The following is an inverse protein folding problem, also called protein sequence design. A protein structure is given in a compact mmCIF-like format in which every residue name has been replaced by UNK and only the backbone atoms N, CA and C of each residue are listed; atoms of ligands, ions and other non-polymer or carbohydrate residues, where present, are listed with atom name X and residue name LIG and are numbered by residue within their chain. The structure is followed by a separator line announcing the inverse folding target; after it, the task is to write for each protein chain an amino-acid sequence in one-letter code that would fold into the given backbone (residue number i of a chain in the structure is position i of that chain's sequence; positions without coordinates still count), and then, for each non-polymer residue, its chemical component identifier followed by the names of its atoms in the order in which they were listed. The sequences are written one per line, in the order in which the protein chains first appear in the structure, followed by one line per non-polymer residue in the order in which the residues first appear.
data_IF_627287416950
#
_entry.id   IF_627287416950
#
_cell.length_a   1.000
_cell.length_b   1.000
_cell.length_c   1.000
_cell.angle_alpha   90.00
_cell.angle_beta   90.00
_cell.angle_gamma   90.00
#
_symmetry.space_group_name_H-M   'P 1'
#
loop_
_entity.id
_entity.type
_entity.pdbx_description
1 polymer ?
#
# COMPACT_ATOMS: atom_id res chain seq x y z
N UNK A 1 12.58 -6.79 44.83
CA UNK A 1 11.76 -6.28 44.69
C UNK A 1 11.25 -5.24 43.84
N UNK A 2 9.88 -4.97 43.01
CA UNK A 2 9.64 -4.00 42.68
C UNK A 2 9.46 -2.56 43.53
N UNK A 3 9.97 -1.41 43.42
CA UNK A 3 9.70 -0.53 45.06
C UNK A 3 8.08 -0.18 44.31
N UNK A 4 7.34 0.14 45.34
CA UNK A 4 6.01 0.72 45.31
C UNK A 4 5.94 1.99 45.63
N UNK A 5 6.66 2.75 46.47
CA UNK A 5 6.21 3.83 47.42
C UNK A 5 6.56 5.07 46.47
N UNK A 6 6.76 4.92 45.13
CA UNK A 6 7.69 6.01 44.29
C UNK A 6 6.43 6.27 42.91
N UNK A 7 5.43 5.25 42.82
CA UNK A 7 4.93 5.00 42.04
C UNK A 7 3.41 6.23 41.53
N UNK A 8 2.95 6.48 40.53
CA UNK A 8 1.58 6.45 40.39
C UNK A 8 0.58 6.36 41.56
N UNK A 9 -0.04 7.30 42.22
CA UNK A 9 -1.06 7.09 43.14
C UNK A 9 -2.42 7.79 42.98
N UNK A 10 -3.22 7.20 43.71
CA UNK A 10 -4.68 7.49 43.60
C UNK A 10 -4.66 9.48 43.56
N UNK A 11 -3.98 10.22 44.17
CA UNK A 11 -3.62 11.60 44.28
C UNK A 11 -3.68 12.15 42.76
N UNK A 12 -2.72 11.46 41.71
CA UNK A 12 -2.54 12.04 40.93
C UNK A 12 -3.96 11.79 39.85
N UNK A 13 -4.53 11.62 40.30
CA UNK A 13 -6.17 11.16 39.21
C UNK A 13 -5.84 12.67 37.87
N UNK A 14 -6.16 13.81 38.86
CA UNK A 14 -6.57 14.96 38.22
C UNK A 14 -5.76 15.27 37.20
N UNK A 15 -4.54 15.10 37.47
CA UNK A 15 -3.31 14.95 36.47
C UNK A 15 -3.51 14.63 35.13
N UNK A 16 -3.62 13.08 35.92
CA UNK A 16 -3.69 12.33 34.22
C UNK A 16 -4.75 12.46 33.51
N UNK A 17 -5.76 12.71 34.38
CA UNK A 17 -6.83 12.71 33.39
C UNK A 17 -7.06 13.94 32.34
N UNK A 18 -6.45 15.36 32.61
CA UNK A 18 -6.36 16.41 32.27
C UNK A 18 -5.34 15.79 30.86
N UNK A 19 -4.25 15.00 31.58
CA UNK A 19 -2.96 14.72 30.72
C UNK A 19 -3.97 14.18 29.12
N UNK A 20 -4.65 13.49 29.57
CA UNK A 20 -5.03 12.13 28.53
C UNK A 20 -5.96 13.05 27.60
N UNK A 21 -6.89 13.74 28.17
CA UNK A 21 -8.07 14.69 27.54
C UNK A 21 -7.29 15.77 26.67
N UNK A 22 -6.08 16.15 27.19
CA UNK A 22 -5.53 17.19 26.39
C UNK A 22 -4.41 17.12 25.56
N UNK A 23 -3.78 15.61 25.42
CA UNK A 23 -2.82 15.05 24.74
C UNK A 23 -3.06 14.15 23.90
N UNK A 24 -2.33 13.69 22.82
CA UNK A 24 -2.32 12.74 22.19
C UNK A 24 -0.94 11.54 22.76
N UNK A 25 -1.23 10.53 22.09
CA UNK A 25 -0.27 9.89 22.80
C UNK A 25 1.54 9.99 22.10
N UNK A 26 2.40 9.91 22.86
CA UNK A 26 3.44 10.30 22.37
C UNK A 26 4.61 9.52 21.44
N UNK A 27 3.81 8.89 21.34
CA UNK A 27 4.55 7.82 20.01
C UNK A 27 4.01 8.04 18.71
N UNK A 28 2.35 8.16 18.62
CA UNK A 28 2.28 8.04 17.18
C UNK A 28 1.40 9.74 17.24
N UNK A 29 0.81 10.18 18.32
CA UNK A 29 -0.02 11.52 18.43
C UNK A 29 -1.35 11.17 18.32
N UNK A 30 -1.50 9.85 18.11
CA UNK A 30 -3.45 9.82 17.53
C UNK A 30 -4.23 9.99 19.34
N UNK A 31 -5.35 10.73 19.17
CA UNK A 31 -5.91 11.20 20.58
C UNK A 31 -6.48 9.86 21.01
N UNK A 32 -6.86 10.12 22.18
CA UNK A 32 -7.26 8.62 23.28
C UNK A 32 -8.69 9.14 23.15
N UNK A 33 -9.36 7.57 22.99
CA UNK A 33 -10.71 7.26 22.57
C UNK A 33 -11.30 5.64 23.11
N UNK A 34 -12.61 5.39 23.39
CA UNK A 34 -12.95 4.57 23.14
C UNK A 34 -12.10 2.92 22.63
N UNK A 35 -12.31 3.24 21.73
CA UNK A 35 -11.22 2.09 20.51
C UNK A 35 -9.44 2.51 20.30
N UNK A 36 -9.09 3.54 21.14
CA UNK A 36 -7.74 3.60 21.31
C UNK A 36 -7.39 4.24 23.06
N UNK A 37 -7.45 2.76 23.96
CA UNK A 37 -7.60 3.79 25.13
C UNK A 37 -5.52 4.37 25.33
N UNK A 38 -5.99 5.12 26.70
CA UNK A 38 -4.34 5.41 27.11
C UNK A 38 -4.03 4.44 27.93
N UNK A 39 -2.48 4.55 27.69
CA UNK A 39 -1.36 4.12 28.98
C UNK A 39 -0.69 4.82 29.37
N UNK A 40 0.41 5.01 30.60
CA UNK A 40 1.59 5.05 30.54
C UNK A 40 3.12 4.39 30.12
N UNK A 41 3.76 4.98 29.40
CA UNK A 41 5.23 4.71 28.51
C UNK A 41 6.01 4.92 29.61
N UNK A 42 7.09 4.37 29.88
CA UNK A 42 8.43 4.35 30.85
C UNK A 42 9.12 4.95 29.83
N UNK A 43 9.88 6.13 30.02
CA UNK A 43 11.16 6.48 29.23
C UNK A 43 12.12 6.03 29.61
N UNK A 44 12.42 5.32 30.56
CA UNK A 44 13.13 4.66 31.59
C UNK A 44 12.79 3.60 32.11
N UNK A 45 12.78 2.29 31.74
CA UNK A 45 12.22 1.16 32.22
C UNK A 45 12.75 0.43 33.56
N UNK A 46 13.88 1.08 33.83
CA UNK A 46 15.09 0.63 35.52
C UNK A 46 14.06 1.79 36.54
N UNK A 47 13.33 2.69 36.47
CA UNK A 47 12.69 3.73 36.48
C UNK A 47 11.49 3.57 37.34
N UNK A 48 10.89 3.48 37.99
CA UNK A 48 9.20 3.52 38.53
C UNK A 48 8.44 4.63 37.37
N UNK A 49 7.20 4.31 37.55
CA UNK A 49 5.75 5.10 36.98
C UNK A 49 5.43 6.58 37.79
N UNK A 50 6.81 7.40 37.24
CA UNK A 50 6.30 8.57 38.23
C UNK A 50 6.28 9.63 37.25
N UNK A 51 5.41 11.21 37.07
CA UNK A 51 5.23 11.85 36.23
C UNK A 51 6.10 12.47 35.85
N UNK A 52 7.45 12.05 35.77
CA UNK A 52 8.41 12.81 35.10
C UNK A 52 9.41 12.01 34.48
N UNK A 53 8.83 10.48 35.18
CA UNK A 53 9.75 9.30 33.90
C UNK A 53 8.59 8.82 32.92
N UNK A 54 7.15 9.35 33.31
CA UNK A 54 5.99 8.64 31.91
C UNK A 54 5.55 9.74 30.92
N UNK A 55 5.05 9.55 29.74
CA UNK A 55 4.48 9.58 28.51
C UNK A 55 2.97 8.97 28.49
N UNK A 56 2.15 9.79 27.96
CA UNK A 56 1.14 9.12 27.64
C UNK A 56 1.13 8.59 26.00
N UNK A 57 1.10 7.29 26.55
CA UNK A 57 0.94 6.72 24.93
C UNK A 57 -0.12 5.44 25.00
N UNK A 58 -0.41 4.84 23.73
CA UNK A 58 -1.50 4.02 23.31
C UNK A 58 -1.41 2.92 23.69
N UNK A 59 -2.09 1.58 24.10
CA UNK A 59 -1.55 0.38 24.42
C UNK A 59 -1.07 -0.25 23.58
N UNK A 60 -1.33 -0.20 22.68
CA UNK A 60 -1.04 -1.07 21.75
C UNK A 60 0.46 -0.50 21.22
N UNK A 61 0.85 1.14 20.95
CA UNK A 61 2.09 1.65 20.97
C UNK A 61 3.11 1.18 22.31
N UNK A 62 2.71 1.21 23.12
CA UNK A 62 3.22 0.71 24.60
C UNK A 62 3.63 -0.45 24.45
N UNK A 63 2.84 -1.78 24.51
CA UNK A 63 2.73 -2.83 24.17
C UNK A 63 3.97 -3.07 22.93
N UNK A 64 4.27 -2.14 21.58
CA UNK A 64 5.27 -2.31 20.69
C UNK A 64 6.60 -1.70 20.68
N UNK A 65 6.33 -0.98 21.78
CA UNK A 65 7.69 -0.39 22.58
C UNK A 65 8.34 -0.91 23.23
N UNK A 66 7.72 -2.13 23.97
CA UNK A 66 8.22 -2.63 24.98
C UNK A 66 9.51 -3.54 24.62
N UNK A 67 10.54 -3.08 24.85
CA UNK A 67 12.32 -3.23 24.42
C UNK A 67 12.80 -3.57 22.58
N UNK A 68 11.82 -2.19 22.32
CA UNK A 68 12.16 -1.97 20.54
C UNK A 68 12.79 -1.19 20.58
N UNK A 69 14.05 -0.27 20.10
CA UNK A 69 14.17 0.95 18.97
C UNK A 69 13.21 1.87 19.33
N UNK A 70 12.76 3.01 20.08
CA UNK A 70 11.77 4.20 19.71
C UNK A 70 11.51 4.73 18.18
N UNK A 71 12.47 4.53 17.30
CA UNK A 71 12.32 4.66 15.83
C UNK A 71 11.68 3.78 14.98
N UNK A 72 12.02 2.44 15.39
CA UNK A 72 11.81 1.32 14.85
C UNK A 72 9.78 1.13 15.10
N UNK A 73 9.50 1.43 16.34
CA UNK A 73 8.07 1.33 16.69
C UNK A 73 7.54 3.16 16.35
N UNK A 74 8.30 4.09 16.41
CA UNK A 74 7.50 4.98 16.00
C UNK A 74 7.34 4.55 14.31
N UNK A 75 8.03 4.18 13.28
CA UNK A 75 8.05 3.85 11.51
C UNK A 75 6.89 2.68 11.99
N UNK A 76 6.94 1.57 12.55
CA UNK A 76 5.79 0.87 12.73
C UNK A 76 4.60 1.34 12.99
N UNK A 77 4.45 2.51 13.45
CA UNK A 77 3.31 3.05 13.88
C UNK A 77 3.03 3.68 12.96
N UNK A 78 3.29 4.91 12.76
CA UNK A 78 3.18 5.59 11.60
C UNK A 78 2.88 4.69 10.51
N UNK A 79 3.30 3.78 10.08
CA UNK A 79 2.95 2.54 9.20
C UNK A 79 1.59 2.14 9.50
N UNK A 80 1.21 1.85 11.04
CA UNK A 80 -0.11 1.25 11.35
C UNK A 80 -1.19 2.44 10.89
N UNK A 81 -0.88 4.03 11.12
CA UNK A 81 -1.22 4.60 10.56
C UNK A 81 -2.09 5.04 9.35
N UNK A 82 -0.45 4.86 8.09
CA UNK A 82 -0.98 4.96 6.72
C UNK A 82 -1.16 3.57 6.29
N UNK A 83 -1.30 2.03 6.81
CA UNK A 83 -1.80 1.15 6.69
C UNK A 83 -3.22 1.09 7.05
N UNK A 84 -3.79 1.99 7.79
CA UNK A 84 -4.88 2.15 8.18
C UNK A 84 -5.65 3.26 7.24
N UNK A 85 -4.98 4.58 6.79
CA UNK A 85 -5.46 5.27 5.35
C UNK A 85 -4.94 4.36 3.89
N UNK A 86 -4.84 3.15 4.31
CA UNK A 86 -4.76 1.92 2.78
C UNK A 86 -3.77 2.26 1.99
N UNK A 87 -2.72 2.91 2.62
CA UNK A 87 -1.71 3.31 1.61
C UNK A 87 -0.20 2.47 1.55
N UNK A 88 -0.16 1.37 2.48
CA UNK A 88 0.87 0.41 2.92
C UNK A 88 0.31 -1.11 1.54
N UNK A 89 -0.47 -1.33 0.60
CA UNK A 89 -1.19 -2.12 0.45
C UNK A 89 -0.48 -2.09 -1.23
N UNK A 90 0.33 -2.95 -1.30
CA UNK A 90 0.46 -3.18 -3.04
C UNK A 90 0.30 -2.48 -4.13
N UNK A 91 1.44 -1.85 -4.66
CA UNK A 91 2.16 -1.45 -5.70
C UNK A 91 0.57 -1.20 -7.18
N UNK A 92 -0.80 -1.29 -7.36
CA UNK A 92 -1.40 -1.84 -8.54
C UNK A 92 -2.72 -0.94 -8.07
N UNK A 93 -2.68 -0.09 -7.63
CA UNK A 93 -4.50 1.07 -6.70
C UNK A 93 -4.71 -0.06 -6.07
N UNK A 94 -4.24 -1.13 -5.98
CA UNK A 94 -4.86 -2.76 -5.54
C UNK A 94 -4.49 -3.10 -4.09
N UNK A 95 -5.48 -2.57 -2.94
CA UNK A 95 -6.17 -3.33 -1.97
C UNK A 95 -7.13 -2.34 -0.71
N UNK A 96 -6.51 -1.86 -0.72
CA UNK A 96 -6.69 -0.76 0.36
C UNK A 96 -7.02 0.71 0.27
N UNK A 97 -6.12 1.28 -0.47
CA UNK A 97 -6.69 2.77 -0.59
C UNK A 97 -7.79 3.22 -0.94
N UNK A 98 -8.16 2.06 -1.88
CA UNK A 98 -9.54 2.46 -2.46
C UNK A 98 -11.27 2.25 -1.18
N UNK A 99 -10.83 1.50 0.05
CA UNK A 99 -11.76 1.22 0.84
C UNK A 99 -11.97 2.46 1.18
N UNK A 100 -11.48 3.04 1.25
CA UNK A 100 -11.49 4.56 2.04
C UNK A 100 -11.12 6.31 0.73
N UNK A 101 -11.56 5.63 -0.38
CA UNK A 101 -11.31 6.76 -1.62
C UNK A 101 -12.04 7.91 -1.13
N UNK A 102 -11.67 8.72 -1.18
CA UNK A 102 -12.05 9.98 -0.80
C UNK A 102 -13.01 10.43 0.20
N UNK A 103 -12.48 9.78 1.40
CA UNK A 103 -13.37 10.03 2.64
C UNK A 103 -12.01 11.18 2.96
N UNK A 104 -12.33 11.94 3.75
CA UNK A 104 -11.21 12.80 4.84
C UNK A 104 -10.82 11.84 5.86
N UNK A 105 -9.39 12.22 5.89
CA UNK A 105 -8.97 11.30 7.22
C UNK A 105 -7.90 12.84 7.22
N UNK A 106 -7.63 12.63 9.06
CA UNK A 106 -6.73 13.57 9.02
C UNK A 106 -5.55 12.93 9.01
N UNK A 107 -5.36 11.78 9.05
CA UNK A 107 -3.88 11.11 9.21
C UNK A 107 -3.52 11.11 7.70
N UNK A 108 -4.01 11.58 6.70
CA UNK A 108 -3.45 11.66 4.73
C UNK A 108 -2.91 13.03 4.84
N UNK A 109 -1.44 12.93 4.97
CA UNK A 109 -0.95 14.82 5.40
C UNK A 109 -1.58 15.28 3.82
N UNK A 110 -1.70 15.06 2.88
CA UNK A 110 -1.62 15.28 1.35
C UNK A 110 -3.19 15.30 1.21
N UNK A 111 -3.35 16.51 -0.06
CA UNK A 111 -4.55 16.78 -0.71
C UNK A 111 -5.75 16.90 0.35
N UNK A 112 -5.79 17.98 0.92
CA UNK A 112 -6.37 18.20 2.11
C UNK A 112 -7.33 16.94 2.75
N UNK A 113 -6.41 16.19 3.32
CA UNK A 113 -6.71 15.15 3.91
C UNK A 113 -7.35 14.48 3.78
N UNK A 114 -7.42 13.78 2.07
CA UNK A 114 -8.31 12.86 1.45
C UNK A 114 -7.25 12.29 0.36
N UNK A 115 -7.85 11.00 0.36
CA UNK A 115 -7.23 10.12 -0.63
C UNK A 115 -8.06 10.15 -2.37
N UNK A 116 -7.68 10.93 -2.97
CA UNK A 116 -8.76 11.08 -4.52
C UNK A 116 -8.12 9.84 -4.97
N UNK A 117 -9.27 9.64 -5.93
CA UNK A 117 -9.30 8.50 -7.01
C UNK A 117 -9.21 9.19 -8.28
N UNK A 118 -8.27 8.30 -9.05
CA UNK A 118 -8.05 9.44 -10.69
C UNK A 118 -9.09 9.41 -11.28
N UNK A 119 -9.58 10.53 -11.64
CA UNK A 119 -10.73 11.33 -12.57
C UNK A 119 -10.20 11.06 -13.88
N UNK A 120 -10.53 11.83 -14.78
CA UNK A 120 -10.50 12.26 -16.25
C UNK A 120 -8.57 12.70 -16.47
N UNK A 121 -8.12 12.32 -17.34
CA UNK A 121 -6.79 12.61 -17.72
C UNK A 121 -6.56 13.89 -18.28
N UNK A 122 -5.81 14.73 -17.37
CA UNK A 122 -5.73 16.39 -17.57
C UNK A 122 -5.22 16.36 -18.81
N UNK A 123 -3.74 16.12 -18.19
CA UNK A 123 -2.47 15.93 -19.22
C UNK A 123 -1.39 14.89 -18.84
N UNK A 124 -0.61 15.24 -20.42
CA UNK A 124 0.76 14.50 -19.86
C UNK A 124 1.90 15.40 -20.37
N UNK A 125 3.08 14.96 -19.71
CA UNK A 125 4.40 15.83 -19.97
C UNK A 125 5.56 15.11 -19.65
N UNK A 126 6.33 15.12 -20.75
CA UNK A 126 8.08 14.72 -20.52
C UNK A 126 8.37 15.48 -19.79
N UNK A 127 8.38 17.12 -19.75
CA UNK A 127 9.24 18.12 -18.95
C UNK A 127 9.58 18.07 -17.59
N UNK A 128 11.00 17.64 -17.54
CA UNK A 128 11.91 17.56 -16.18
C UNK A 128 11.14 18.65 -15.16
N UNK A 129 10.80 19.57 -15.40
CA UNK A 129 10.91 21.14 -14.20
C UNK A 129 9.37 20.98 -14.34
N UNK A 130 8.05 20.36 -15.26
CA UNK A 130 7.21 20.22 -15.01
C UNK A 130 6.50 19.64 -14.02
N UNK A 131 7.56 18.17 -14.50
CA UNK A 131 6.99 16.71 -13.59
C UNK A 131 7.46 17.05 -11.88
N UNK A 132 8.89 17.43 -11.65
CA UNK A 132 8.96 17.89 -10.76
C UNK A 132 8.21 18.97 -9.72
N UNK A 133 7.71 20.23 -10.23
CA UNK A 133 6.80 20.75 -10.19
C UNK A 133 5.59 20.12 -9.04
N UNK A 134 4.99 19.52 -10.16
CA UNK A 134 3.64 18.71 -9.28
C UNK A 134 3.89 17.86 -8.41
N UNK A 135 5.02 17.01 -8.81
CA UNK A 135 5.37 16.05 -7.46
C UNK A 135 5.28 17.24 -5.66
N UNK A 136 6.04 18.06 -6.15
CA UNK A 136 6.29 19.17 -4.86
C UNK A 136 5.31 20.07 -4.30
N UNK A 137 4.36 20.02 -5.09
CA UNK A 137 3.44 20.92 -4.84
C UNK A 137 2.30 20.47 -3.56
N UNK A 138 2.58 18.43 -4.15
CA UNK A 138 1.90 17.74 -3.08
C UNK A 138 -0.07 18.27 -3.43
N UNK A 139 -0.06 18.29 -4.38
CA UNK A 139 -1.58 18.99 -4.71
C UNK A 139 -2.35 17.94 -5.50
N UNK A 140 -1.50 17.71 -6.40
CA UNK A 140 -2.50 17.13 -7.66
C UNK A 140 -2.99 15.70 -7.73
N UNK A 141 -3.43 15.24 -8.47
CA UNK A 141 -3.46 13.36 -8.12
C UNK A 141 -2.88 12.76 -9.68
N UNK A 142 -1.49 12.19 -9.66
CA UNK A 142 -0.59 11.44 -10.76
C UNK A 142 -0.40 10.65 -10.73
N UNK A 143 0.41 10.26 -11.61
CA UNK A 143 1.39 8.49 -12.00
C UNK A 143 2.22 9.17 -12.77
N UNK A 144 3.69 9.31 -12.20
CA UNK A 144 4.63 9.63 -12.41
C UNK A 144 5.82 8.50 -12.67
N UNK A 145 6.68 8.55 -13.86
CA UNK A 145 7.63 7.54 -14.29
C UNK A 145 8.87 7.80 -13.64
N UNK A 146 9.77 8.10 -13.38
CA UNK A 146 10.78 8.51 -12.21
C UNK A 146 12.08 7.78 -11.85
N UNK A 147 13.36 7.83 -11.41
CA UNK A 147 14.84 7.46 -10.94
C UNK A 147 14.49 8.04 -9.79
N UNK A 148 15.34 7.07 -8.97
CA UNK A 148 15.73 7.55 -7.65
C UNK A 148 16.32 6.82 -6.59
N UNK A 149 16.49 6.95 -5.65
CA UNK A 149 17.66 5.85 -4.32
C UNK A 149 17.36 6.48 -2.78
N UNK A 150 17.14 5.53 -2.38
CA UNK A 150 17.53 5.81 -1.09
C UNK A 150 19.00 6.06 0.01
N UNK A 151 19.26 7.17 0.38
CA UNK A 151 20.75 7.34 0.82
C UNK A 151 21.10 6.07 1.56
N UNK A 152 22.39 5.88 1.58
CA UNK A 152 22.36 4.31 2.61
C UNK A 152 22.56 4.67 3.97
N UNK A 153 22.24 5.64 4.44
CA UNK A 153 22.42 6.16 6.11
C UNK A 153 20.62 5.85 6.11
N UNK A 154 19.37 5.54 5.19
CA UNK A 154 18.34 5.25 5.88
C UNK A 154 18.13 3.60 5.26
N UNK A 155 19.15 3.06 4.92
CA UNK A 155 19.02 1.55 4.79
C UNK A 155 18.07 0.96 6.25
N UNK A 156 18.88 1.43 7.45
CA UNK A 156 18.47 0.50 8.48
C UNK A 156 16.63 0.94 9.02
N UNK A 157 16.59 1.95 8.86
CA UNK A 157 15.14 2.39 8.97
C UNK A 157 14.18 2.05 7.77
N UNK A 158 14.82 1.31 6.65
CA UNK A 158 13.70 0.63 5.57
C UNK A 158 14.04 -0.69 5.65
N UNK A 159 14.76 -1.26 6.66
CA UNK A 159 14.85 -2.89 6.64
C UNK A 159 13.96 -3.19 7.30
N UNK A 160 12.86 -2.78 8.16
CA UNK A 160 11.24 -3.16 8.38
C UNK A 160 10.50 -3.27 7.31
N UNK A 161 10.93 -2.66 5.68
CA UNK A 161 9.77 -2.75 4.75
C UNK A 161 10.28 -2.35 3.64
N UNK A 162 10.89 -3.25 2.49
CA UNK A 162 11.77 -2.90 1.73
C UNK A 162 10.49 -1.84 1.18
N UNK A 163 10.65 -1.06 0.39
CA UNK A 163 9.14 -0.20 -0.10
C UNK A 163 8.57 -0.32 -1.35
N UNK A 164 9.73 -0.90 -1.94
CA UNK A 164 9.07 -1.11 -3.45
C UNK A 164 8.74 -2.18 -4.10
N UNK A 165 7.72 -2.76 -4.35
CA UNK A 165 7.89 -4.03 -5.12
C UNK A 165 7.91 -4.28 -6.55
N UNK A 166 8.42 -4.39 -7.11
CA UNK A 166 8.42 -4.83 -8.78
C UNK A 166 9.06 -5.62 -9.07
N UNK A 167 7.58 -6.56 -10.70
CA UNK A 167 8.28 -7.41 -11.34
C UNK A 167 9.88 -7.37 -12.12
N UNK A 168 10.67 -7.17 -11.72
CA UNK A 168 11.81 -7.17 -12.19
C UNK A 168 12.80 -8.38 -13.17
N UNK A 169 13.03 -8.18 -14.20
CA UNK A 169 14.21 -8.84 -14.80
C UNK A 169 15.18 -8.92 -13.82
N UNK A 170 15.94 -10.12 -13.57
CA UNK A 170 17.15 -10.42 -12.79
C UNK A 170 17.98 -11.37 -13.74
N UNK A 171 19.20 -10.92 -13.24
CA UNK A 171 20.42 -11.68 -14.14
C UNK A 171 20.57 -12.83 -12.32
N UNK A 172 21.07 -14.01 -12.92
CA UNK A 172 21.66 -15.00 -12.03
C UNK A 172 22.98 -14.43 -11.88
N UNK A 173 23.54 -13.27 -12.08
CA UNK A 173 25.13 -13.19 -11.71
C UNK A 173 25.75 -12.78 -10.02
N UNK A 174 26.61 -13.25 -9.69
CA UNK A 174 27.08 -13.37 -8.62
C UNK A 174 26.88 -11.79 -8.09
N UNK A 175 27.34 -10.91 -8.73
CA UNK A 175 27.39 -9.41 -8.53
C UNK A 175 26.32 -8.59 -8.18
N UNK A 176 24.90 -9.56 -8.93
CA UNK A 176 23.30 -9.11 -8.52
C UNK A 176 22.85 -9.84 -7.46
N UNK A 177 22.92 -11.45 -7.57
CA UNK A 177 22.37 -12.02 -6.31
C UNK A 177 22.96 -11.85 -5.27
N UNK A 178 24.44 -11.89 -4.97
CA UNK A 178 25.12 -12.15 -3.84
C UNK A 178 26.13 -13.26 -4.29
N UNK A 179 26.79 -13.68 -3.27
CA UNK A 179 27.79 -14.90 -3.24
C UNK A 179 26.92 -16.13 -2.97
N UNK A 180 26.19 -15.65 -1.42
CA UNK A 180 25.61 -16.45 -0.85
C UNK A 180 24.51 -17.37 -1.63
N UNK A 181 23.38 -16.37 -2.48
CA UNK A 181 22.30 -16.97 -3.20
C UNK A 181 22.99 -17.75 -4.56
N UNK A 182 24.28 -17.20 -5.27
CA UNK A 182 24.78 -17.61 -6.12
C UNK A 182 25.50 -19.27 -5.80
N UNK A 183 25.82 -19.08 -4.98
CA UNK A 183 26.50 -20.78 -4.39
C UNK A 183 25.61 -21.58 -4.57
N UNK A 184 24.67 -21.25 -3.15
CA UNK A 184 23.08 -21.92 -3.32
C UNK A 184 22.72 -22.60 -4.52
N UNK A 185 22.83 -21.58 -5.64
CA UNK A 185 22.31 -21.67 -6.98
C UNK A 185 23.03 -22.85 -7.98
N UNK A 186 24.41 -22.89 -7.70
CA UNK A 186 25.61 -23.54 -8.23
C UNK A 186 24.92 -24.74 -7.12
N UNK A 187 24.95 -25.41 -5.89
CA UNK A 187 24.70 -26.64 -5.20
C UNK A 187 23.66 -27.06 -6.05
N UNK A 188 22.72 -26.51 -6.49
CA UNK A 188 21.14 -27.42 -6.43
C UNK A 188 21.21 -27.34 -8.03
N UNK A 189 22.17 -26.86 -9.27
CA UNK A 189 22.26 -26.99 -10.26
C UNK A 189 21.34 -26.45 -11.02
N UNK A 190 20.66 -24.85 -10.43
CA UNK A 190 19.82 -24.09 -11.26
C UNK A 190 19.86 -23.43 -12.25
N UNK A 191 19.42 -22.94 -13.20
CA UNK A 191 19.66 -22.63 -14.47
C UNK A 191 20.32 -21.00 -14.27
N UNK A 192 22.02 -21.06 -14.20
CA UNK A 192 22.38 -19.66 -14.01
C UNK A 192 22.88 -18.65 -15.13
N UNK A 193 22.55 -19.08 -16.29
CA UNK A 193 22.86 -17.99 -17.41
C UNK A 193 21.65 -17.64 -17.96
N UNK A 194 20.47 -17.61 -17.55
CA UNK A 194 18.68 -16.80 -17.79
C UNK A 194 18.52 -16.09 -17.26
N UNK A 195 18.42 -14.81 -17.88
CA UNK A 195 17.33 -13.94 -16.88
C UNK A 195 16.09 -14.05 -16.57
N UNK A 196 15.83 -14.10 -15.38
CA UNK A 196 14.46 -14.62 -14.55
C UNK A 196 13.60 -13.11 -13.89
N UNK A 197 12.59 -13.37 -14.87
CA UNK A 197 11.39 -12.00 -14.21
C UNK A 197 10.90 -12.64 -12.96
N UNK A 198 11.35 -11.66 -11.51
CA UNK A 198 10.67 -12.11 -9.97
C UNK A 198 9.99 -11.05 -9.64
N UNK A 199 9.18 -11.06 -9.23
CA UNK A 199 8.59 -9.74 -8.42
C UNK A 199 9.61 -10.56 -6.91
N UNK A 200 9.85 -8.91 -6.92
CA UNK A 200 10.88 -8.82 -5.90
C UNK A 200 10.66 -7.74 -4.85
N UNK A 201 11.45 -7.01 -3.55
CA UNK A 201 11.00 -6.27 -2.79
C UNK A 201 12.67 -5.29 -3.71
N UNK A 202 12.71 -3.76 -3.91
CA UNK A 202 14.20 -2.96 -4.15
C UNK A 202 13.44 -2.10 -2.92
N UNK A 203 14.95 -1.85 -2.48
CA UNK A 203 15.53 -0.68 -1.68
C UNK A 203 15.03 0.66 -2.60
N UNK A 204 15.33 0.48 -3.41
CA UNK A 204 15.13 2.26 -4.67
C UNK A 204 14.90 1.42 -5.72
N UNK A 205 15.16 2.43 -6.96
CA UNK A 205 14.24 1.93 -8.45
C UNK A 205 15.68 1.04 -9.04
N UNK A 206 16.55 0.82 -8.89
CA UNK A 206 17.84 0.20 -9.28
C UNK A 206 17.87 0.42 -10.80
N UNK A 207 18.39 1.82 -10.65
CA UNK A 207 18.50 2.62 -11.58
C UNK A 207 17.73 2.61 -12.71
N UNK A 208 16.88 2.02 -12.60
CA UNK A 208 15.38 2.10 -14.01
C UNK A 208 14.63 2.76 -13.89
N UNK A 209 13.76 3.56 -14.61
CA UNK A 209 12.43 4.23 -14.81
C UNK A 209 11.18 3.54 -14.40
N UNK A 210 10.61 3.55 -13.33
CA UNK A 210 9.93 3.44 -12.62
C UNK A 210 8.22 4.04 -12.47
N UNK A 211 7.18 3.25 -12.69
CA UNK A 211 5.79 4.15 -12.37
C UNK A 211 5.64 4.27 -10.96
N UNK A 212 5.19 5.00 -10.32
CA UNK A 212 4.74 5.28 -9.10
C UNK A 212 3.33 6.13 -9.31
N UNK A 213 2.17 5.93 -8.36
CA UNK A 213 0.76 7.30 -8.09
C UNK A 213 1.89 8.33 -7.20
N UNK A 214 1.20 9.19 -7.61
CA UNK A 214 1.06 10.30 -6.55
C UNK A 214 1.83 10.00 -4.92
N UNK A 215 0.40 9.30 -4.45
CA UNK A 215 0.51 8.89 -2.85
C UNK A 215 1.38 8.31 -2.40
N UNK A 216 1.42 7.55 -2.97
CA UNK A 216 3.03 6.71 -2.59
C UNK A 216 4.00 7.28 -3.33
N UNK A 217 4.54 7.71 -4.36
CA UNK A 217 5.68 8.55 -4.60
C UNK A 217 6.27 9.82 -3.36
N UNK A 218 5.38 10.19 -2.58
CA UNK A 218 5.18 11.06 -1.55
C UNK A 218 5.81 10.85 -0.57
N UNK A 219 4.88 9.53 -0.24
CA UNK A 219 5.07 8.68 1.09
C UNK A 219 6.45 8.18 1.28
N UNK A 220 7.58 7.75 -0.35
CA UNK A 220 8.67 7.43 -0.16
C UNK A 220 9.58 8.54 -0.10
N UNK A 221 8.96 9.88 -0.64
CA UNK A 221 10.23 11.08 -0.32
C UNK A 221 9.58 11.40 0.90
N UNK A 222 8.78 11.04 1.78
CA UNK A 222 8.88 11.91 3.12
C UNK A 222 9.64 10.93 4.22
N UNK A 223 9.73 8.98 3.62
CA UNK A 223 11.12 8.45 3.93
C UNK A 223 12.17 8.55 3.38
N UNK A 224 12.90 9.91 2.56
CA UNK A 224 14.00 9.95 2.02
C UNK A 224 14.31 9.66 0.94
N UNK A 225 13.38 9.27 -0.05
CA UNK A 225 13.53 8.70 -1.24
C UNK A 225 14.22 10.42 -2.38
N UNK A 226 15.50 9.94 -3.06
CA UNK A 226 15.43 10.94 -3.51
C UNK A 226 15.12 10.98 -5.45
N UNK A 227 14.82 11.54 -5.90
CA UNK A 227 14.31 11.49 -7.25
C UNK A 227 15.71 11.99 -8.35
N UNK A 228 16.35 11.36 -8.65
CA UNK A 228 17.34 11.69 -9.67
C UNK A 228 17.06 12.13 -11.08
N UNK A 229 15.79 11.35 -11.38
CA UNK A 229 15.92 12.02 -12.91
C UNK A 229 14.04 11.49 -13.06
N UNK A 230 13.87 12.45 -13.98
CA UNK A 230 11.95 12.57 -14.21
C UNK A 230 11.81 11.93 -15.62
N UNK A 231 10.90 11.41 -16.01
CA UNK A 231 10.88 10.70 -17.54
C UNK A 231 9.27 11.61 -18.12
N UNK A 232 7.99 10.91 -16.94
CA UNK A 232 7.06 11.53 -17.37
C UNK A 232 6.06 11.57 -16.34
N UNK A 233 4.75 12.47 -16.38
CA UNK A 233 3.77 12.14 -15.47
C UNK A 233 2.46 12.45 -16.32
N UNK A 234 1.96 11.83 -15.90
CA UNK A 234 -0.23 11.90 -16.19
C UNK A 234 -0.82 12.31 -14.95
N UNK A 235 -1.18 13.83 -15.29
CA UNK A 235 -2.10 14.19 -14.46
C UNK A 235 -3.56 13.97 -14.46
N UNK A 236 -4.39 13.96 -13.01
CA UNK A 236 -5.72 13.10 -13.35
C UNK A 236 -6.47 14.38 -12.23
N UNK A 237 -7.90 14.70 -12.82
CA UNK A 237 -8.72 14.96 -12.17
C UNK A 237 -9.10 14.55 -11.04
N UNK A 238 -9.45 15.10 -9.70
CA UNK A 238 -9.83 14.50 -8.28
C UNK A 238 -11.29 14.08 -8.83
N UNK A 239 -11.39 12.81 -8.18
CA UNK A 239 -12.64 12.11 -8.31
C UNK A 239 -13.08 11.54 -7.33
N UNK A 240 -14.16 11.56 -6.68
CA UNK A 240 -14.82 11.39 -5.08
C UNK A 240 -16.36 10.59 -5.58
N UNK A 241 -16.56 10.48 -6.67
CA UNK A 241 -17.65 9.80 -7.08
C UNK A 241 -18.19 8.58 -6.39
N UNK A 242 -17.54 7.84 -5.61
CA UNK A 242 -16.90 6.39 -4.98
C UNK A 242 -17.23 6.81 -3.42
N UNK A 243 -17.06 7.50 -3.15
CA UNK A 243 -17.31 8.16 -1.27
C UNK A 243 -18.48 8.00 -0.76
N UNK A 244 -19.54 8.24 -1.66
CA UNK A 244 -21.01 8.09 -0.66
C UNK A 244 -21.21 6.13 -0.59
N UNK A 245 -20.58 5.73 -1.97
CA UNK A 245 -20.90 3.93 -1.88
C UNK A 245 -20.23 3.89 -0.59
N UNK A 246 -18.62 3.53 -0.66
CA UNK A 246 -17.74 3.76 0.57
C UNK A 246 -18.46 3.92 1.78
N UNK A 247 -18.75 5.27 1.79
CA UNK A 247 -18.98 6.17 3.90
C UNK A 247 -20.60 4.79 3.59
N UNK A 248 -21.40 5.07 3.11
CA UNK A 248 -22.86 3.39 3.06
C UNK A 248 -22.12 2.13 3.84
N UNK A 249 -21.33 1.66 3.04
CA UNK A 249 -21.05 0.77 3.23
C UNK A 249 -20.79 0.14 4.27
N UNK A 250 -19.46 1.25 4.53
CA UNK A 250 -18.85 1.58 5.66
C UNK A 250 -19.31 1.51 6.87
N UNK A 251 -20.39 2.17 6.74
CA UNK A 251 -21.50 2.46 8.03
C UNK A 251 -21.99 1.51 8.54
N UNK A 252 -22.41 0.80 7.50
CA UNK A 252 -23.19 -0.61 7.56
C UNK A 252 -22.68 -1.14 8.04
N UNK A 253 -21.34 -1.58 7.38
CA UNK A 253 -20.15 -2.79 8.61
C UNK A 253 -20.04 -2.19 9.56
N UNK A 254 -19.86 -0.83 10.38
CA UNK A 254 -19.72 -0.46 11.49
C UNK A 254 -21.04 -1.04 12.55
N UNK A 255 -22.00 -0.63 11.93
CA UNK A 255 -23.14 -0.85 12.76
C UNK A 255 -23.35 -2.61 12.84
N UNK A 256 -23.05 -3.15 11.52
CA UNK A 256 -23.21 -4.67 12.14
C UNK A 256 -21.80 -4.81 12.72
N UNK A 257 -20.73 -4.39 13.15
CA UNK A 257 -19.84 -5.24 14.47
C UNK A 257 -20.42 -4.96 16.03
N UNK A 258 -21.09 -3.26 15.80
CA UNK A 258 -21.33 -2.98 17.04
C UNK A 258 -22.65 -4.03 17.67
N UNK A 259 -23.35 -4.53 16.59
CA UNK A 259 -24.44 -5.21 17.37
C UNK A 259 -23.92 -7.10 17.37
N UNK A 260 -22.54 -7.66 16.64
CA UNK A 260 -22.44 -8.51 16.32
C UNK A 260 -22.59 -9.14 15.65
N UNK A 261 -23.27 -8.77 14.33
CA UNK A 261 -23.46 -9.45 13.24
C UNK A 261 -22.76 -10.15 11.80
N UNK A 262 -22.99 -11.61 11.58
CA UNK A 262 -21.90 -11.39 11.13
C UNK A 262 -22.48 -11.04 9.38
N UNK A 263 -22.63 -10.12 9.44
CA UNK A 263 -23.22 -8.99 8.03
C UNK A 263 -21.61 -8.22 7.97
N UNK A 264 -21.23 -8.37 9.23
CA UNK A 264 -19.97 -7.18 8.95
C UNK A 264 -19.09 -7.63 7.33
N UNK A 265 -18.61 -9.17 7.60
CA UNK A 265 -18.11 -9.71 6.45
C UNK A 265 -18.60 -9.41 5.08
N UNK A 266 -20.04 -9.76 5.07
CA UNK A 266 -20.12 -9.52 4.05
C UNK A 266 -19.88 -8.06 3.68
N UNK A 267 -20.38 -6.71 4.21
CA UNK A 267 -19.99 -5.52 3.89
C UNK A 267 -18.61 -4.94 3.32
N UNK A 268 -17.68 -5.91 4.28
CA UNK A 268 -16.44 -5.67 3.99
C UNK A 268 -16.08 -6.60 2.34
N UNK A 269 -17.04 -7.76 2.13
CA UNK A 269 -16.78 -8.57 0.78
C UNK A 269 -17.32 -7.60 -0.20
N UNK A 270 -18.01 -6.89 0.24
CA UNK A 270 -18.66 -5.53 -0.76
C UNK A 270 -17.61 -4.54 -1.61
N UNK A 271 -17.26 -4.07 -0.40
CA UNK A 271 -16.31 -3.28 -0.40
C UNK A 271 -14.79 -4.04 -1.01
N UNK A 272 -14.99 -4.87 -0.93
CA UNK A 272 -13.50 -5.36 -1.69
C UNK A 272 -13.70 -5.65 -3.15
N UNK A 273 -14.74 -6.79 -3.25
CA UNK A 273 -15.16 -6.73 -4.67
C UNK A 273 -15.61 -5.20 -5.91
N UNK A 274 -16.06 -4.92 -5.22
CA UNK A 274 -16.48 -3.23 -6.00
C UNK A 274 -15.54 -3.05 -6.79
N UNK A 275 -14.16 -2.72 -6.12
CA UNK A 275 -12.77 -2.49 -7.03
C UNK A 275 -12.45 -3.46 -7.88
N UNK A 276 -12.35 -4.47 -7.33
CA UNK A 276 -11.86 -6.14 -8.34
C UNK A 276 -12.35 -5.53 -10.02
N UNK A 277 -13.33 -4.98 -10.05
CA UNK A 277 -14.15 -4.99 -11.27
C UNK A 277 -13.52 -3.66 -12.56
N UNK A 278 -13.07 -2.57 -11.56
CA UNK A 278 -12.53 -1.08 -12.22
C UNK A 278 -10.76 -1.53 -12.75
N UNK A 279 -10.22 -2.55 -12.15
CA UNK A 279 -8.92 -3.21 -12.30
C UNK A 279 -8.64 -4.12 -13.55
N UNK A 280 -9.89 -4.75 -13.60
CA UNK A 280 -9.80 -6.11 -14.87
C UNK A 280 -9.36 -5.91 -15.98
N UNK A 281 -7.29 -6.54 -16.07
CA UNK A 281 -7.16 -6.15 -17.48
C UNK A 281 -8.25 -7.05 -18.49
N UNK A 282 -9.27 -6.27 -19.20
CA UNK A 282 -10.12 -6.60 -20.25
C UNK A 282 -9.21 -6.68 -21.31
N UNK A 283 -7.56 -6.60 -21.37
CA UNK A 283 -7.00 -6.77 -22.84
C UNK A 283 -6.51 -8.63 -22.71
N UNK A 284 -6.88 -9.48 -21.49
CA UNK A 284 -6.78 -10.61 -21.82
C UNK A 284 -7.36 -11.62 -21.76
N UNK A 285 -8.80 -11.33 -21.68
CA UNK A 285 -9.58 -12.61 -21.99
C UNK A 285 -10.32 -12.55 -22.97
N UNK A 286 -9.40 -13.02 -24.11
CA UNK A 286 -9.85 -13.40 -24.89
C UNK A 286 -9.79 -15.07 -24.89
N UNK A 287 -11.23 -15.63 -25.16
CA UNK A 287 -11.22 -16.73 -24.94
C UNK A 287 -10.26 -18.12 -25.90
N UNK A 288 -10.05 -18.40 -26.41
CA UNK A 288 -9.15 -19.21 -27.39
C UNK A 288 -9.80 -20.32 -27.19
N UNK A 289 -10.64 -21.01 -28.23
CA UNK A 289 -10.83 -22.56 -28.17
C UNK A 289 -10.45 -23.20 -29.40
N UNK A 290 -9.53 -24.52 -29.15
CA UNK A 290 -9.21 -25.56 -29.97
C UNK A 290 -10.33 -26.32 -30.75
N UNK A 291 -10.57 -26.05 -31.81
CA UNK A 291 -11.82 -27.05 -32.05
C UNK A 291 -11.21 -27.44 -33.66
N UNK A 292 -11.81 -28.45 -34.34
CA UNK A 292 -11.89 -29.20 -35.29
C UNK A 292 -12.65 -28.51 -36.37
N UNK A 293 -12.72 -28.91 -37.82
CA UNK A 293 -13.28 -28.03 -38.78
C UNK A 293 -14.61 -27.73 -38.82
N UNK A 294 -15.51 -28.67 -38.46
CA UNK A 294 -16.81 -28.71 -38.47
C UNK A 294 -17.58 -27.52 -37.19
N UNK A 295 -16.67 -27.34 -35.63
CA UNK A 295 -17.11 -26.86 -34.88
C UNK A 295 -16.03 -24.82 -35.32
N UNK A 296 -15.04 -25.28 -35.87
CA UNK A 296 -14.86 -24.19 -36.16
C UNK A 296 -15.57 -23.07 -36.95
N UNK A 297 -16.37 -23.87 -37.62
CA UNK A 297 -17.44 -23.32 -38.78
C UNK A 297 -18.41 -22.57 -38.05
N UNK A 298 -18.95 -23.21 -37.06
CA UNK A 298 -20.29 -23.08 -36.30
C UNK A 298 -19.65 -21.83 -35.17
N UNK A 299 -18.25 -21.80 -34.70
CA UNK A 299 -17.72 -20.64 -34.12
C UNK A 299 -17.24 -19.68 -34.89
N UNK A 300 -16.97 -19.56 -35.91
CA UNK A 300 -17.14 -18.33 -36.79
C UNK A 300 -17.97 -17.65 -37.13
N UNK A 301 -19.45 -18.00 -37.06
CA UNK A 301 -20.86 -17.67 -37.37
C UNK A 301 -21.12 -17.44 -36.37
N UNK A 302 -20.22 -17.53 -34.95
CA UNK A 302 -21.32 -16.59 -33.42
C UNK A 302 -20.65 -15.24 -32.96
N UNK A 303 -21.57 -14.30 -32.85
CA UNK A 303 -21.86 -12.88 -32.65
C UNK A 303 -20.33 -12.51 -32.14
N UNK A 304 -20.18 -13.22 -31.00
CA UNK A 304 -18.70 -13.04 -30.10
C UNK A 304 -17.74 -13.58 -31.02
N UNK A 305 -17.23 -14.39 -32.38
CA UNK A 305 -16.46 -14.44 -32.89
C UNK A 305 -15.15 -13.06 -33.19
N UNK A 306 -14.13 -13.23 -32.66
CA UNK A 306 -13.15 -12.15 -32.88
C UNK A 306 -11.74 -12.96 -34.16
N UNK A 307 -11.49 -14.39 -34.37
CA UNK A 307 -10.33 -14.81 -35.47
C UNK A 307 -10.60 -15.89 -35.15
N UNK A 308 -9.93 -16.22 -36.27
CA UNK A 308 -9.51 -18.24 -36.57
C UNK A 308 -8.29 -18.27 -36.62
N UNK A 309 -7.24 -18.88 -36.00
CA UNK A 309 -5.80 -19.26 -36.89
C UNK A 309 -5.81 -21.16 -36.96
N UNK A 310 -5.27 -21.26 -38.18
CA UNK A 310 -5.48 -22.98 -38.18
C UNK A 310 -3.68 -23.04 -37.77
N UNK A 311 -3.95 -24.15 -36.88
CA UNK A 311 -2.83 -25.21 -36.14
C UNK A 311 -2.26 -25.99 -36.53
N UNK A 312 -3.15 -26.68 -36.96
CA UNK A 312 -2.84 -28.20 -37.96
C UNK A 312 -3.61 -28.01 -39.25
N UNK A 313 -3.70 -29.46 -39.86
CA UNK A 313 -4.56 -30.11 -40.76
C UNK A 313 -5.95 -30.18 -40.40
N UNK A 314 -5.97 -30.23 -39.29
CA UNK A 314 -7.83 -30.51 -38.30
C UNK A 314 -7.88 -29.97 -37.43
N UNK A 315 -6.46 -28.94 -36.84
CA UNK A 315 -6.95 -28.14 -35.90
C UNK A 315 -7.12 -26.49 -36.11
N UNK A 316 -8.35 -25.47 -35.61
CA UNK A 316 -7.67 -24.29 -35.64
C UNK A 316 -8.44 -23.65 -34.41
N UNK A 317 -7.64 -23.02 -34.07
CA UNK A 317 -7.43 -21.88 -32.75
C UNK A 317 -8.53 -20.94 -32.77
N UNK A 318 -9.87 -20.69 -32.01
CA UNK A 318 -10.70 -19.94 -32.72
C UNK A 318 -10.85 -18.93 -31.35
N UNK A 319 -10.55 -17.67 -31.20
CA UNK A 319 -10.90 -16.53 -30.37
C UNK A 319 -12.47 -16.35 -30.34
N UNK A 320 -12.72 -15.91 -29.36
CA UNK A 320 -14.41 -15.46 -28.74
C UNK A 320 -13.96 -14.80 -28.00
N UNK A 321 -15.24 -13.34 -28.22
CA UNK A 321 -15.27 -12.66 -27.23
C UNK A 321 -15.90 -12.91 -25.80
N UNK A 322 -15.43 -12.88 -24.78
CA UNK A 322 -15.73 -13.24 -23.52
C UNK A 322 -17.56 -13.11 -23.49
N UNK A 323 -18.48 -13.55 -23.01
CA UNK A 323 -19.84 -12.67 -23.18
C UNK A 323 -19.49 -11.85 -21.43
N UNK A 324 -20.10 -11.11 -21.73
CA UNK A 324 -20.71 -10.01 -20.79
C UNK A 324 -21.59 -10.39 -19.82
N UNK A 325 -21.36 -10.72 -18.12
CA UNK A 325 -22.39 -10.86 -17.67
C UNK A 325 -23.18 -10.05 -17.47
N UNK A 326 -24.39 -9.66 -17.94
CA UNK A 326 -25.54 -8.87 -17.97
C UNK A 326 -25.82 -8.97 -16.79
#
# INVERSE_FOLDING_TARGET
GRETEKNVTADDYDYYKQLFETSGCSICNAKFAYDNLPSLDRQDNELPHTKENCLPACVSCNTAHANRDPKITSLHSKKRQWSCSGISQREYCSLYPSSYSSIKNENIPYTDHRMYMAGRSRFYSEKPYVIKNYIDQRQDIFVAKVKGYFPKSEYNNLLPLPPIFRNIEIENKEEVIGEYMYSQAQKHSLPMTKKDRKLTTLVDTNGQYMVFNNYYLWFLIDLGFIITDYKAITVFEKNTAYEPFVRTMTNLRIQAILVGSTKEKFYKLIINSSYGYDTLNTEKFGKIKMLDKADTFIAQHHPNHMGTKRISATTFAVQLRPKRAT
#
